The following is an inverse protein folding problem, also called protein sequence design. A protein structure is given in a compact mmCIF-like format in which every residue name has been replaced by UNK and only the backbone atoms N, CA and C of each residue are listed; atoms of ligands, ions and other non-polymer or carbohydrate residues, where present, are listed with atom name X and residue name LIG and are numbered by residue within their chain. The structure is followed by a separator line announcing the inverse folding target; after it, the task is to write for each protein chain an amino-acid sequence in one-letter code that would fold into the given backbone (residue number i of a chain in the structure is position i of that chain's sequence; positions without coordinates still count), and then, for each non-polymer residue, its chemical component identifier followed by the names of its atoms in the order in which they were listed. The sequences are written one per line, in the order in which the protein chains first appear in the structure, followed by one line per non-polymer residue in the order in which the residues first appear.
data_IF_861801082992
#
_entry.id   IF_861801082992
#
_cell.length_a   1.000
_cell.length_b   1.000
_cell.length_c   1.000
_cell.angle_alpha   90.00
_cell.angle_beta   90.00
_cell.angle_gamma   90.00
#
_symmetry.space_group_name_H-M   'P 1'
#
loop_
_entity.id
_entity.type
_entity.pdbx_description
1 polymer ?
#
# COMPACT_ATOMS: atom_id res chain seq x y z
N UNK A 1 -33.42 -22.61 58.02
CA UNK A 1 -32.07 -21.97 57.86
C UNK A 1 -31.62 -22.67 56.31
N UNK A 2 -31.30 -22.21 54.95
CA UNK A 2 -31.24 -22.74 53.98
C UNK A 2 -30.00 -21.47 53.45
N UNK A 3 -28.67 -21.73 53.37
CA UNK A 3 -27.64 -21.69 52.41
C UNK A 3 -27.20 -22.24 51.50
N UNK A 4 -27.21 -22.55 50.39
CA UNK A 4 -27.05 -21.95 49.16
C UNK A 4 -25.64 -22.75 48.99
N UNK A 5 -25.03 -23.63 48.25
CA UNK A 5 -23.80 -24.57 47.24
C UNK A 5 -23.28 -23.83 46.23
N UNK A 6 -22.13 -24.62 46.29
CA UNK A 6 -21.07 -23.29 45.51
C UNK A 6 -21.11 -22.62 44.06
N UNK A 7 -21.19 -21.52 43.80
CA UNK A 7 -20.77 -20.65 42.94
C UNK A 7 -19.56 -21.58 41.66
N UNK A 8 -20.30 -22.05 41.24
CA UNK A 8 -19.16 -22.11 39.49
C UNK A 8 -19.17 -20.88 38.59
N UNK A 9 -17.49 -20.83 39.21
CA UNK A 9 -16.79 -19.47 38.01
C UNK A 9 -16.94 -19.62 36.62
N UNK A 10 -17.69 -19.10 36.04
CA UNK A 10 -17.76 -18.99 34.24
C UNK A 10 -16.64 -18.74 33.78
N UNK A 11 -15.44 -19.48 33.08
CA UNK A 11 -14.62 -19.08 32.57
C UNK A 11 -15.01 -19.04 31.36
N UNK A 12 -15.02 -17.77 30.84
CA UNK A 12 -15.59 -16.61 29.69
C UNK A 12 -14.31 -17.47 28.53
N UNK A 13 -14.26 -18.16 27.74
CA UNK A 13 -13.42 -18.53 26.58
C UNK A 13 -14.05 -17.34 25.43
N UNK A 14 -13.52 -16.08 25.90
CA UNK A 14 -13.48 -15.36 24.19
C UNK A 14 -12.42 -15.91 23.29
N UNK A 15 -13.12 -16.45 22.41
CA UNK A 15 -12.78 -17.26 20.96
C UNK A 15 -12.17 -15.56 20.31
N UNK A 16 -10.95 -14.90 20.23
CA UNK A 16 -10.54 -14.13 19.94
C UNK A 16 -10.44 -14.79 17.94
N UNK A 17 -11.48 -13.96 17.19
CA UNK A 17 -11.31 -14.48 15.78
C UNK A 17 -10.56 -13.74 15.05
N UNK A 18 -9.20 -14.60 15.53
CA UNK A 18 -8.54 -14.10 13.60
C UNK A 18 -9.14 -13.96 13.05
N UNK A 19 -9.32 -12.68 12.40
CA UNK A 19 -9.55 -12.52 10.79
C UNK A 19 -8.37 -12.61 9.71
N UNK A 20 -8.60 -14.16 9.58
CA UNK A 20 -7.52 -15.00 8.63
C UNK A 20 -8.28 -14.72 7.29
N UNK A 21 -7.29 -13.16 6.51
CA UNK A 21 -7.13 -13.13 5.13
C UNK A 21 -6.01 -14.24 4.81
N UNK A 22 -6.82 -15.24 4.54
CA UNK A 22 -5.59 -16.68 3.66
C UNK A 22 -6.66 -16.47 2.31
N UNK A 23 -6.78 -15.37 2.04
CA UNK A 23 -7.41 -15.55 0.18
C UNK A 23 -6.42 -16.72 -0.69
N UNK A 24 -6.88 -17.99 -0.99
CA UNK A 24 -5.97 -19.15 -1.96
C UNK A 24 -5.22 -18.41 -2.99
N UNK A 25 -3.94 -19.21 -3.15
CA UNK A 25 -3.28 -18.55 -4.77
C UNK A 25 -4.41 -19.04 -5.98
N UNK A 26 -4.78 -18.11 -6.83
CA UNK A 26 -6.18 -18.38 -7.54
C UNK A 26 -6.38 -16.55 -7.48
N UNK A 27 -5.90 -15.61 -7.17
CA UNK A 27 -6.23 -14.21 -6.76
C UNK A 27 -7.21 -13.05 -7.46
N UNK A 28 -8.03 -12.27 -7.17
CA UNK A 28 -8.77 -11.63 -7.81
C UNK A 28 -8.44 -10.83 -8.75
N UNK A 29 -8.53 -10.58 -10.01
CA UNK A 29 -8.17 -10.10 -11.03
C UNK A 29 -7.76 -8.85 -11.07
N UNK A 30 -6.99 -8.74 -12.27
CA UNK A 30 -6.12 -6.97 -12.16
C UNK A 30 -7.42 -6.19 -13.00
N UNK A 31 -7.48 -5.28 -12.13
CA UNK A 31 -8.43 -4.28 -12.69
C UNK A 31 -7.83 -3.86 -14.24
N UNK A 32 -7.15 -3.26 -14.07
CA UNK A 32 -6.12 -2.98 -15.43
C UNK A 32 -4.24 -3.03 -15.07
N UNK A 33 -3.54 -3.01 -16.15
CA UNK A 33 -2.05 -3.10 -16.02
C UNK A 33 -1.60 -1.38 -17.08
N UNK A 34 -0.81 -0.66 -16.50
CA UNK A 34 -0.65 0.61 -17.20
C UNK A 34 1.39 0.30 -17.52
N UNK A 35 1.03 -0.04 -18.72
CA UNK A 35 2.45 -0.38 -19.15
C UNK A 35 3.44 1.03 -19.39
N UNK A 36 5.19 0.74 -19.65
CA UNK A 36 5.92 1.89 -19.19
C UNK A 36 5.17 2.55 -20.57
N UNK A 37 5.59 3.70 -20.67
CA UNK A 37 5.32 4.90 -21.56
C UNK A 37 4.31 5.24 -21.73
N UNK A 38 2.85 4.41 -20.74
CA UNK A 38 1.33 4.90 -20.84
C UNK A 38 0.67 5.45 -19.66
N UNK A 39 0.29 6.28 -19.90
CA UNK A 39 -0.25 7.52 -18.78
C UNK A 39 -1.04 6.77 -17.53
N UNK A 40 -0.66 7.70 -16.33
CA UNK A 40 -2.07 7.11 -15.54
C UNK A 40 -2.73 7.57 -15.81
N UNK A 41 -4.11 6.56 -15.32
CA UNK A 41 -5.67 7.15 -16.07
C UNK A 41 -6.49 7.98 -15.05
N UNK A 42 -5.96 8.24 -13.66
CA UNK A 42 -6.23 8.65 -12.89
C UNK A 42 -5.45 9.76 -12.19
N UNK A 43 -5.69 10.87 -10.76
CA UNK A 43 -4.82 11.24 -10.41
C UNK A 43 -4.72 10.03 -9.05
N UNK A 44 -3.52 10.00 -8.96
CA UNK A 44 -2.95 9.16 -7.71
C UNK A 44 -2.06 9.50 -6.79
N UNK A 45 -2.09 9.01 -5.43
CA UNK A 45 -1.78 9.77 -4.29
C UNK A 45 -1.17 8.21 -3.22
N UNK A 46 -0.42 9.19 -2.75
CA UNK A 46 0.76 8.54 -1.75
C UNK A 46 1.06 9.71 -0.21
N UNK A 47 0.67 9.37 0.65
CA UNK A 47 1.41 9.55 1.99
C UNK A 47 2.52 9.01 2.33
N UNK A 48 3.51 9.47 2.77
CA UNK A 48 4.53 9.32 3.44
C UNK A 48 5.47 9.91 4.61
N UNK A 49 6.76 9.71 5.32
CA UNK A 49 7.48 10.40 5.90
C UNK A 49 8.64 10.62 5.12
N UNK A 50 9.11 12.06 4.67
CA UNK A 50 10.19 12.20 4.21
C UNK A 50 9.83 12.58 2.78
N UNK A 51 10.76 12.60 1.66
CA UNK A 51 10.92 12.46 0.02
C UNK A 51 11.65 11.33 -0.33
N UNK A 52 11.76 10.57 0.59
CA UNK A 52 12.52 9.03 -0.01
C UNK A 52 11.69 7.97 0.06
N UNK A 53 11.42 7.42 -0.87
CA UNK A 53 10.26 5.96 -1.03
C UNK A 53 10.94 5.36 -0.41
N UNK A 54 10.26 4.49 0.64
CA UNK A 54 11.29 3.08 1.42
C UNK A 54 10.07 2.24 1.72
N UNK A 55 9.88 1.05 0.50
CA UNK A 55 9.40 0.12 0.75
C UNK A 55 10.21 -0.90 1.79
N UNK A 56 8.79 -1.91 2.53
CA UNK A 56 9.25 -2.61 3.09
C UNK A 56 9.03 -4.19 3.06
N UNK A 57 10.17 -4.83 3.25
CA UNK A 57 10.35 -6.02 2.39
C UNK A 57 9.82 -6.99 4.00
N UNK A 58 9.01 -8.09 3.48
CA UNK A 58 8.41 -8.83 3.99
C UNK A 58 8.97 -9.65 5.24
N UNK A 59 9.97 -10.86 4.84
CA UNK A 59 10.67 -11.20 5.43
C UNK A 59 11.43 -10.34 6.69
N UNK A 60 12.25 -9.17 6.74
CA UNK A 60 12.63 -7.86 7.68
C UNK A 60 11.52 -7.50 8.28
N UNK A 61 10.25 -7.37 7.83
CA UNK A 61 8.98 -7.13 8.92
C UNK A 61 8.54 -8.15 9.55
N UNK A 62 8.94 -9.63 8.73
CA UNK A 62 8.73 -10.36 9.68
C UNK A 62 9.57 -10.37 10.80
N UNK A 63 10.27 -10.85 10.79
CA UNK A 63 11.71 -10.47 11.71
C UNK A 63 11.54 -9.54 12.90
N UNK A 64 10.85 -8.39 12.84
CA UNK A 64 10.73 -7.28 13.79
C UNK A 64 9.36 -7.45 14.23
N UNK A 65 8.46 -8.61 14.15
CA UNK A 65 7.26 -8.78 14.35
C UNK A 65 6.41 -7.75 14.13
N UNK A 66 6.24 -7.51 12.71
CA UNK A 66 5.20 -6.63 12.24
C UNK A 66 4.80 -7.52 10.47
N UNK A 67 3.56 -6.95 11.08
CA UNK A 67 2.48 -7.44 9.59
C UNK A 67 2.80 -6.83 9.05
N UNK A 68 2.66 -5.64 8.34
CA UNK A 68 2.87 -4.80 7.45
C UNK A 68 4.31 -4.86 7.00
N UNK A 69 3.50 -5.03 5.39
CA UNK A 69 5.00 -5.05 4.60
C UNK A 69 4.50 -4.17 2.75
N UNK A 70 5.61 -4.13 1.93
CA UNK A 70 5.21 -3.54 0.70
C UNK A 70 5.29 -4.70 -0.58
N UNK A 71 6.12 -5.71 -0.26
CA UNK A 71 7.11 -6.47 -0.99
C UNK A 71 7.45 -7.87 -0.90
N UNK A 72 8.24 -8.64 -1.35
CA UNK A 72 8.87 -9.91 -1.37
C UNK A 72 10.09 -10.03 -2.02
N UNK A 73 11.49 -9.77 -1.55
CA UNK A 73 12.15 -10.08 -2.43
C UNK A 73 12.34 -11.54 -2.83
N UNK A 74 12.39 -11.81 -3.94
CA UNK A 74 12.58 -13.57 -4.31
C UNK A 74 13.91 -14.13 -3.89
N UNK A 75 13.85 -15.50 -3.74
CA UNK A 75 15.17 -15.74 -3.72
C UNK A 75 16.79 -15.53 -4.44
N UNK A 76 16.74 -15.08 -5.51
CA UNK A 76 17.52 -14.48 -6.03
C UNK A 76 18.45 -13.34 -5.18
N UNK A 77 17.41 -12.65 -4.68
CA UNK A 77 17.73 -10.74 -3.76
C UNK A 77 17.04 -9.99 -4.59
N UNK A 78 16.53 -10.21 -5.21
CA UNK A 78 15.68 -9.11 -6.66
C UNK A 78 14.33 -9.04 -6.21
N UNK A 79 13.82 -8.10 -5.97
CA UNK A 79 12.04 -7.79 -6.57
C UNK A 79 11.83 -8.07 -8.06
N UNK A 80 10.61 -9.10 -7.95
CA UNK A 80 10.19 -9.03 -9.30
C UNK A 80 9.07 -8.37 -9.69
N UNK A 81 8.69 -8.33 -11.10
CA UNK A 81 7.04 -7.14 -11.48
C UNK A 81 6.05 -8.36 -10.75
N UNK A 82 5.12 -8.56 -10.60
CA UNK A 82 3.91 -8.91 -10.80
C UNK A 82 3.77 -9.95 -12.42
N UNK A 83 3.33 -10.59 -12.28
CA UNK A 83 3.18 -11.37 -13.81
C UNK A 83 1.73 -11.72 -13.85
N UNK A 84 1.62 -11.76 -15.36
CA UNK A 84 -0.47 -12.80 -15.04
C UNK A 84 -1.36 -11.25 -14.78
N UNK A 85 -2.38 -12.04 -15.09
CA UNK A 85 -3.79 -11.22 -15.13
C UNK A 85 -4.01 -10.91 -13.53
N UNK A 86 -3.89 -11.41 -12.52
CA UNK A 86 -4.05 -12.05 -10.95
C UNK A 86 -3.55 -11.18 -9.94
N UNK A 87 -3.97 -10.54 -9.12
CA UNK A 87 -3.02 -10.02 -7.70
C UNK A 87 -2.60 -10.55 -7.26
N UNK A 88 -1.59 -10.65 -7.30
CA UNK A 88 -0.50 -11.82 -6.19
C UNK A 88 0.01 -11.03 -5.14
N UNK A 89 -0.72 -10.66 -4.26
CA UNK A 89 -0.27 -10.03 -2.94
C UNK A 89 0.24 -8.80 -3.36
N UNK A 90 0.46 -7.96 -1.97
CA UNK A 90 1.74 -6.44 -2.02
C UNK A 90 3.11 -6.57 -2.79
N UNK A 91 3.22 -6.02 -4.07
CA UNK A 91 4.28 -5.92 -4.73
C UNK A 91 4.59 -4.31 -5.79
N UNK A 92 4.85 -3.69 -4.45
CA UNK A 92 5.28 -2.38 -4.87
C UNK A 92 4.83 -1.48 -3.79
N UNK A 93 4.97 -0.03 -4.63
CA UNK A 93 3.93 1.36 -3.89
C UNK A 93 3.01 1.37 -3.90
N UNK A 94 2.38 1.59 -3.06
CA UNK A 94 0.83 1.64 -2.83
C UNK A 94 0.78 3.28 -3.34
N UNK A 95 -0.84 2.96 -4.05
CA UNK A 95 -1.12 4.97 -4.98
C UNK A 95 -2.76 4.30 -4.53
N UNK A 96 -3.32 5.41 -4.35
CA UNK A 96 -4.56 6.01 -4.11
C UNK A 96 -5.35 7.17 -4.96
N UNK A 97 -6.54 6.56 -5.07
CA UNK A 97 -7.21 8.02 -5.57
C UNK A 97 -6.95 8.79 -4.57
N UNK A 98 -6.85 10.75 -4.73
CA UNK A 98 -6.68 11.50 -3.58
C UNK A 98 -8.37 11.52 -2.96
N UNK A 99 -9.43 10.63 -3.37
CA UNK A 99 -11.13 11.19 -3.28
C UNK A 99 -11.49 10.17 -2.81
N UNK A 100 -10.47 9.06 -2.51
CA UNK A 100 -10.94 7.53 -1.95
C UNK A 100 -11.48 8.02 -0.65
N UNK A 101 -12.48 7.31 0.25
CA UNK A 101 -13.02 7.46 1.18
C UNK A 101 -11.81 6.72 2.12
N UNK A 102 -10.80 5.42 1.68
CA UNK A 102 -9.73 4.42 1.88
C UNK A 102 -8.53 5.50 2.13
N UNK A 103 -8.46 6.37 1.15
CA UNK A 103 -6.98 7.27 1.08
C UNK A 103 -7.27 8.33 1.74
N UNK A 104 -8.21 8.96 2.07
CA UNK A 104 -8.55 10.04 3.24
C UNK A 104 -8.41 9.43 4.76
N UNK A 105 -8.90 8.57 5.19
CA UNK A 105 -8.83 8.00 6.27
C UNK A 105 -7.40 7.52 6.61
N UNK A 106 -6.46 6.85 5.36
CA UNK A 106 -5.29 6.46 5.52
C UNK A 106 -4.02 7.87 6.03
N UNK A 107 -4.95 9.11 5.34
CA UNK A 107 -3.63 10.53 5.39
C UNK A 107 -4.06 10.58 6.46
N UNK A 108 -5.18 11.01 7.20
CA UNK A 108 -5.87 11.21 8.59
C UNK A 108 -5.04 10.69 9.65
N UNK A 109 -4.85 9.23 9.53
CA UNK A 109 -4.43 8.19 10.35
C UNK A 109 -2.84 8.05 10.19
N UNK A 110 -2.13 8.32 9.32
CA UNK A 110 -1.03 8.95 9.03
C UNK A 110 -0.30 9.81 10.21
N UNK A 111 1.18 8.61 10.71
CA UNK A 111 1.53 9.07 12.09
C UNK A 111 3.13 8.96 11.30
N UNK A 112 3.93 10.34 11.87
CA UNK A 112 5.54 10.60 11.71
C UNK A 112 5.52 11.95 11.86
N UNK A 113 6.76 12.24 11.35
CA UNK A 113 7.66 13.28 10.70
C UNK A 113 7.44 13.69 9.68
N UNK A 114 7.37 14.71 8.91
CA UNK A 114 7.97 15.10 7.78
C UNK A 114 6.72 14.59 6.58
N UNK A 115 5.61 14.87 7.50
CA UNK A 115 4.58 13.84 6.39
C UNK A 115 4.35 14.47 5.40
N UNK A 116 4.43 14.00 4.06
CA UNK A 116 3.63 14.79 2.48
C UNK A 116 3.03 13.92 2.13
N UNK A 117 2.10 14.18 1.20
CA UNK A 117 0.99 13.43 0.27
C UNK A 117 1.42 14.31 -0.87
N UNK A 118 2.09 12.93 -1.83
CA UNK A 118 2.32 13.07 -3.40
C UNK A 118 1.41 12.57 -4.02
N UNK A 119 0.96 13.83 -4.88
CA UNK A 119 0.09 13.71 -5.42
C UNK A 119 0.51 13.69 -7.15
N UNK A 120 0.13 12.36 -8.20
CA UNK A 120 0.50 12.25 -9.15
C UNK A 120 -0.77 12.90 -9.80
N UNK A 121 -0.44 13.43 -11.02
CA UNK A 121 -1.52 14.13 -11.76
C UNK A 121 -1.86 12.75 -12.94
N UNK A 122 -3.44 12.90 -13.22
CA UNK A 122 -3.85 12.13 -14.45
C UNK A 122 -2.87 12.80 -15.45
N UNK A 123 -2.87 11.78 -16.76
CA UNK A 123 -1.94 12.12 -17.63
C UNK A 123 -0.53 11.68 -17.31
N UNK A 124 0.49 12.21 -15.98
CA UNK A 124 1.79 11.52 -16.05
C UNK A 124 2.39 10.14 -16.90
N UNK A 125 3.13 10.76 -17.43
CA UNK A 125 3.89 9.07 -18.14
C UNK A 125 4.49 8.43 -17.57
N UNK A 126 4.48 6.86 -17.58
CA UNK A 126 5.19 6.11 -16.64
C UNK A 126 7.01 5.87 -17.20
N UNK A 127 7.78 6.03 -16.44
CA UNK A 127 8.99 5.93 -17.12
C UNK A 127 9.70 4.23 -17.67
N UNK A 128 10.41 3.93 -17.99
CA UNK A 128 10.44 2.60 -19.10
C UNK A 128 11.14 1.70 -17.68
N UNK A 129 11.63 1.99 -16.60
CA UNK A 129 11.72 0.88 -15.20
C UNK A 129 10.91 0.88 -14.72
N UNK A 130 9.26 1.54 -14.70
CA UNK A 130 7.92 1.14 -13.74
C UNK A 130 6.56 1.20 -14.16
N UNK A 131 5.80 0.52 -13.58
CA UNK A 131 4.49 -0.31 -14.19
C UNK A 131 3.43 0.69 -13.24
N UNK A 132 2.13 0.57 -13.74
CA UNK A 132 0.94 0.92 -12.32
C UNK A 132 0.12 -0.56 -12.58
N UNK A 133 -0.06 -1.05 -11.77
CA UNK A 133 -0.87 -2.24 -11.60
C UNK A 133 -2.31 -1.76 -10.65
N UNK A 134 -3.51 -1.65 -11.09
CA UNK A 134 -4.79 -1.46 -10.94
C UNK A 134 -5.23 -2.93 -10.19
N UNK A 135 -4.45 -3.13 -9.24
CA UNK A 135 -4.71 -3.91 -8.47
C UNK A 135 -6.47 -4.46 -8.28
N UNK A 136 -7.10 -3.66 -7.61
CA UNK A 136 -8.44 -3.75 -6.91
C UNK A 136 -9.01 -2.37 -6.55
N UNK A 137 -10.42 -2.20 -6.25
CA UNK A 137 -10.94 -1.02 -5.82
C UNK A 137 -10.74 0.32 -6.45
N UNK A 138 -10.03 1.10 -5.50
CA UNK A 138 -9.38 1.91 -5.45
C UNK A 138 -7.65 2.16 -5.23
N UNK A 139 -7.18 0.41 -5.32
CA UNK A 139 -5.66 0.68 -4.50
C UNK A 139 -4.58 0.09 -6.20
N UNK A 140 -3.74 1.11 -6.22
CA UNK A 140 -2.90 0.86 -7.33
C UNK A 140 -1.41 0.50 -6.89
N UNK A 141 -0.55 0.21 -7.44
CA UNK A 141 0.31 -0.27 -7.23
C UNK A 141 1.63 0.13 -7.88
N UNK A 142 2.40 0.61 -7.78
CA UNK A 142 3.71 1.32 -9.07
C UNK A 142 5.01 0.14 -8.42
N UNK A 143 5.04 -0.32 -9.34
CA UNK A 143 6.38 -1.61 -9.01
C UNK A 143 7.16 -2.03 -10.46
N UNK A 144 8.33 -2.29 -10.02
CA UNK A 144 9.53 -2.52 -11.10
C UNK A 144 9.19 -2.86 -12.58
N UNK A 145 9.21 -2.96 -13.89
CA UNK A 145 9.34 -3.38 -14.79
C UNK A 145 9.80 -4.75 -15.15
N UNK A 146 11.06 -4.79 -14.41
CA UNK A 146 12.06 -5.99 -14.90
C UNK A 146 12.72 -6.20 -13.48
N UNK A 147 13.20 -7.66 -12.68
CA UNK A 147 13.97 -7.87 -11.65
C UNK A 147 15.04 -7.05 -11.35
N UNK A 148 15.04 -6.05 -10.18
CA UNK A 148 15.85 -5.21 -9.87
C UNK A 148 16.02 -4.80 -8.29
N UNK A 149 17.10 -4.97 -7.75
CA UNK A 149 17.65 -4.34 -6.25
C UNK A 149 16.31 -3.84 -5.64
N UNK A 150 15.94 -4.00 -4.16
CA UNK A 150 15.07 -3.31 -3.38
C UNK A 150 15.24 -1.55 -3.64
N UNK A 151 16.89 -1.78 -3.53
CA UNK A 151 17.82 -0.17 -3.17
C UNK A 151 17.35 0.31 -4.49
N UNK A 152 17.46 -0.11 -5.68
CA UNK A 152 17.39 0.24 -7.00
C UNK A 152 15.66 0.83 -7.27
N UNK A 153 14.61 -0.28 -6.80
CA UNK A 153 13.47 -0.13 -6.74
C UNK A 153 12.95 1.25 -6.07
N UNK A 154 13.09 1.47 -4.53
CA UNK A 154 13.37 2.51 -3.69
C UNK A 154 13.87 3.76 -4.57
N UNK A 155 14.46 3.72 -5.49
CA UNK A 155 15.90 5.40 -5.62
C UNK A 155 14.69 5.47 -7.24
N UNK A 156 14.17 4.45 -8.03
CA UNK A 156 13.67 4.87 -9.20
C UNK A 156 12.58 5.63 -8.72
N UNK A 157 11.41 4.82 -7.81
CA UNK A 157 10.41 5.16 -7.46
C UNK A 157 10.29 6.76 -6.81
N UNK A 158 11.46 7.16 -5.78
CA UNK A 158 11.68 7.97 -5.34
C UNK A 158 12.06 8.91 -6.14
N UNK A 159 12.56 8.75 -7.34
CA UNK A 159 13.18 9.98 -8.27
C UNK A 159 11.70 10.52 -9.18
N UNK A 160 11.12 9.23 -9.57
CA UNK A 160 9.32 8.87 -10.39
C UNK A 160 8.41 10.06 -9.45
N UNK A 161 8.73 10.00 -8.00
CA UNK A 161 7.33 10.48 -7.63
C UNK A 161 7.85 12.05 -7.08
N UNK A 162 9.54 12.34 -6.91
CA UNK A 162 9.69 13.98 -6.85
C UNK A 162 10.12 14.88 -7.86
N UNK A 163 10.13 13.93 -9.27
CA UNK A 163 10.10 14.62 -10.56
C UNK A 163 8.53 14.94 -11.11
N UNK A 164 7.79 14.28 -10.41
CA UNK A 164 6.39 14.47 -11.16
C UNK A 164 5.53 14.58 -10.00
N UNK A 165 5.46 14.78 -9.05
CA UNK A 165 4.35 14.91 -7.99
C UNK A 165 4.32 16.11 -7.01
N UNK A 166 3.27 16.47 -7.04
CA UNK A 166 2.91 18.04 -6.24
C UNK A 166 3.21 17.18 -4.86
N UNK A 167 3.44 17.85 -3.94
CA UNK A 167 3.68 17.25 -2.43
C UNK A 167 2.71 18.27 -1.54
N UNK A 168 1.71 18.27 -1.07
CA UNK A 168 0.82 18.64 0.22
C UNK A 168 1.06 18.26 1.37
N UNK A 169 1.25 19.21 2.34
CA UNK A 169 0.89 18.54 4.09
C UNK A 169 -0.44 18.23 4.14
N UNK A 170 -0.85 17.71 5.56
CA UNK A 170 -2.16 17.26 5.71
C UNK A 170 -3.57 17.95 5.38
N UNK A 171 -3.00 19.67 6.04
CA UNK A 171 -3.87 20.55 6.07
C UNK A 171 -4.30 20.92 4.66
N UNK A 172 -3.00 21.35 4.09
CA UNK A 172 -3.05 21.58 2.40
C UNK A 172 -3.87 20.55 1.58
N UNK A 173 -3.49 19.07 2.03
CA UNK A 173 -4.56 18.20 1.21
C UNK A 173 -5.99 18.00 1.73
N UNK A 174 -6.13 18.10 2.98
CA UNK A 174 -7.95 18.33 3.65
C UNK A 174 -8.40 19.48 2.98
N UNK A 175 -7.73 20.69 2.99
CA UNK A 175 -8.34 21.86 2.28
C UNK A 175 -8.56 21.64 0.79
N UNK A 176 -7.86 20.95 -0.46
CA UNK A 176 -7.94 21.13 -1.76
C UNK A 176 -8.63 19.48 -1.92
N UNK A 177 -8.85 18.73 -0.96
CA UNK A 177 -9.91 16.89 -1.40
C UNK A 177 -10.63 17.10 0.16
N UNK A 178 -11.34 17.63 -0.03
CA UNK A 178 -12.44 17.90 1.29
C UNK A 178 -13.54 16.42 1.21
N UNK A 179 -13.20 16.16 2.44
CA UNK A 179 -13.86 15.10 2.95
C UNK A 179 -15.39 14.97 3.02
N UNK A 180 -16.59 15.25 2.04
CA UNK A 180 -17.45 14.95 2.82
C UNK A 180 -18.60 13.84 3.23
N UNK A 181 -18.97 14.09 4.21
CA UNK A 181 -19.60 12.88 5.27
C UNK A 181 -21.33 12.59 4.10
#
# INVERSE_FOLDING_TARGET
MPLLGPRRTLLSLARGAARAYSTPVGSRPLIARYAPGTALPVDLARVQSGLHVRLREYEAQKALKRFSYDLKVQPDGLVHPAEGPNFIGPNGCSLREPLSPTFQEVVRNFRGSDIGVFVLKEGTVLPETLTVLHEHSDHFSLQCTQPMRLSELNAALTQFINDNARILNKEEFDEEYPFSI
#
